data_IF_624561851501
#
_entry.id   IF_624561851501
#
_cell.length_a   1.000
_cell.length_b   1.000
_cell.length_c   1.000
_cell.angle_alpha   90.00
_cell.angle_beta   90.00
_cell.angle_gamma   90.00
#
_symmetry.space_group_name_H-M   'P 1'
#
loop_
_entity.id
_entity.type
_entity.pdbx_description
1 polymer ?
#
# COMPACT_ATOMS: atom_id res chain seq x y z
N UNK A 1 -10.85 13.69 2.22
CA UNK A 1 -10.63 13.08 0.71
C UNK A 1 -10.27 11.85 0.71
N UNK A 2 -10.81 11.45 0.58
CA UNK A 2 -10.54 8.67 0.79
C UNK A 2 -9.30 9.08 0.16
N UNK A 3 -8.58 8.49 0.72
CA UNK A 3 -7.03 8.47 0.61
C UNK A 3 -6.92 7.14 -0.83
N UNK A 4 -8.14 6.76 -1.15
CA UNK A 4 -8.51 5.89 -2.22
C UNK A 4 -8.54 6.54 -3.74
N UNK A 5 -8.59 7.84 -3.45
CA UNK A 5 -8.43 8.56 -5.00
C UNK A 5 -7.19 9.11 -4.70
N UNK A 6 -6.18 9.11 -4.11
CA UNK A 6 -4.80 8.99 -4.94
C UNK A 6 -4.62 8.31 -4.78
N UNK A 7 -4.57 6.86 -4.65
CA UNK A 7 -3.74 5.38 -5.25
C UNK A 7 -4.41 5.31 -6.23
N UNK A 8 -5.27 6.18 -7.20
CA UNK A 8 -5.64 5.64 -8.00
C UNK A 8 -4.19 6.27 -9.55
N UNK A 9 -4.07 8.01 -9.24
CA UNK A 9 -3.32 8.33 -9.81
C UNK A 9 -2.08 7.89 -9.63
N UNK A 10 -1.47 7.30 -8.50
CA UNK A 10 -0.28 6.98 -8.08
C UNK A 10 0.11 5.43 -9.05
N UNK A 11 -0.92 4.72 -8.86
CA UNK A 11 -1.28 3.43 -9.44
C UNK A 11 -0.85 3.70 -10.94
N UNK A 12 -1.14 4.76 -11.97
CA UNK A 12 -0.74 4.71 -12.78
C UNK A 12 0.53 5.35 -13.35
N UNK A 13 0.97 5.82 -12.38
CA UNK A 13 2.58 5.90 -12.44
C UNK A 13 3.50 5.23 -12.16
N UNK A 14 2.74 3.80 -11.16
CA UNK A 14 3.70 3.03 -11.02
C UNK A 14 4.61 2.19 -12.03
N UNK A 15 5.84 1.81 -11.68
CA UNK A 15 6.35 0.98 -13.07
C UNK A 15 6.05 -0.19 -12.63
N UNK A 16 6.63 -0.97 -13.78
CA UNK A 16 6.32 -2.48 -13.54
C UNK A 16 6.43 -3.16 -12.78
N UNK A 17 5.60 -3.95 -11.95
CA UNK A 17 5.66 -4.56 -10.59
C UNK A 17 5.41 -5.86 -10.40
N UNK A 18 5.87 -7.04 -10.00
CA UNK A 18 5.51 -8.29 -10.24
C UNK A 18 4.19 -8.62 -8.89
N UNK A 19 4.52 -7.36 -7.44
CA UNK A 19 4.06 -7.63 -6.19
C UNK A 19 3.89 -6.32 -5.39
N UNK A 20 2.47 -5.42 -5.75
CA UNK A 20 2.85 -4.30 -5.05
C UNK A 20 2.21 -4.53 -3.53
N UNK A 21 3.14 -3.82 -2.45
CA UNK A 21 2.88 -3.83 -1.15
C UNK A 21 1.76 -2.38 -1.10
N UNK A 22 0.81 -3.03 -0.35
CA UNK A 22 -0.02 -1.69 0.16
C UNK A 22 -0.19 -1.27 1.67
N UNK A 23 -0.83 -0.71 2.14
CA UNK A 23 -1.34 -0.25 3.42
C UNK A 23 -3.00 -1.08 3.35
N UNK A 24 -3.12 -1.50 4.55
CA UNK A 24 -4.46 -2.28 4.90
C UNK A 24 -5.91 -0.56 4.57
N UNK A 25 -5.68 0.49 4.78
CA UNK A 25 -6.39 1.35 4.13
C UNK A 25 -6.79 1.21 2.77
N UNK A 26 -5.39 0.78 1.91
CA UNK A 26 -6.14 0.96 0.41
C UNK A 26 -6.46 -0.81 0.10
N UNK A 27 -7.09 -1.44 1.39
CA UNK A 27 -7.80 -2.92 0.91
C UNK A 27 -9.24 -2.24 0.37
N UNK A 28 -9.41 -1.54 -1.12
CA UNK A 28 -11.14 -1.51 -2.03
C UNK A 28 -10.28 -2.87 -2.99
N UNK A 29 -11.60 -2.98 -4.05
CA UNK A 29 -11.61 -3.86 -4.32
C UNK A 29 -11.12 -2.96 -6.26
N UNK A 30 -11.44 -1.62 -6.14
CA UNK A 30 -11.10 -0.81 -7.23
C UNK A 30 -9.63 -0.71 -7.53
N UNK A 31 -8.82 -0.53 -6.15
CA UNK A 31 -7.20 -0.64 -6.05
C UNK A 31 -7.09 -1.93 -5.77
N UNK A 32 -7.30 -2.86 -6.04
CA UNK A 32 -6.77 -4.64 -6.03
C UNK A 32 -6.80 -4.71 -8.08
N UNK A 33 -8.10 -4.24 -8.14
CA UNK A 33 -8.15 -4.83 -9.72
C UNK A 33 -7.39 -3.60 -10.84
N UNK A 34 -7.31 -2.34 -10.08
CA UNK A 34 -6.01 -1.93 -10.92
C UNK A 34 -5.27 -2.19 -10.83
N UNK A 35 -4.59 -2.31 -10.03
CA UNK A 35 -3.03 -3.49 -9.98
C UNK A 35 -3.11 -4.81 -10.20
N UNK A 36 -4.04 -5.47 -10.44
CA UNK A 36 -3.92 -6.98 -11.45
C UNK A 36 -3.82 -6.73 -12.39
N UNK A 37 -5.01 -5.12 -13.01
CA UNK A 37 -4.93 -5.24 -14.60
C UNK A 37 -3.85 -4.56 -15.38
N UNK A 38 -2.49 -3.96 -13.84
CA UNK A 38 -1.03 -3.31 -14.62
C UNK A 38 -0.43 -4.79 -14.24
N UNK A 39 -0.32 -6.06 -14.15
CA UNK A 39 0.13 -7.38 -14.13
C UNK A 39 0.93 -7.19 -12.78
N UNK A 40 0.34 -7.15 -12.15
CA UNK A 40 1.05 -7.14 -10.61
C UNK A 40 -0.15 -7.47 -9.65
N UNK A 41 0.53 -8.38 -8.48
CA UNK A 41 -0.20 -9.04 -7.75
C UNK A 41 -0.10 -7.92 -6.03
N UNK A 42 -1.64 -7.84 -5.76
CA UNK A 42 -1.94 -6.94 -4.67
C UNK A 42 -1.67 -7.53 -3.65
N UNK A 43 -0.23 -7.40 -2.64
CA UNK A 43 0.12 -8.05 -1.37
C UNK A 43 -0.51 -6.85 -0.51
N UNK A 44 -1.94 -7.03 -0.14
CA UNK A 44 -2.40 -5.80 0.73
C UNK A 44 -2.74 -6.67 2.00
N UNK A 45 -2.81 -6.32 3.17
CA UNK A 45 -3.79 -7.58 4.28
C UNK A 45 -5.10 -6.74 4.49
N UNK A 46 -5.47 -7.88 4.25
CA UNK A 46 -7.09 -7.63 4.28
C UNK A 46 -7.59 -7.28 5.29
N UNK A 47 -8.85 -6.11 5.40
CA UNK A 47 -9.83 -5.16 6.05
C UNK A 47 -10.21 -6.61 7.11
N UNK A 48 -10.89 -6.11 8.00
CA UNK A 48 -11.17 -7.06 8.93
C UNK A 48 -12.43 -7.35 8.61
N UNK A 49 -13.54 -6.48 7.92
CA UNK A 49 -14.53 -6.71 7.76
C UNK A 49 -14.61 -7.38 6.18
N UNK A 50 -13.95 -7.52 5.71
CA UNK A 50 -13.58 -8.45 4.39
C UNK A 50 -14.07 -9.97 4.41
N UNK A 51 -15.35 -10.14 3.88
CA UNK A 51 -15.55 -11.58 3.74
C UNK A 51 -15.16 -12.68 3.14
N UNK A 52 -14.19 -12.37 1.77
CA UNK A 52 -13.53 -13.09 1.39
C UNK A 52 -11.73 -12.55 1.33
N UNK A 53 -10.40 -13.73 2.39
CA UNK A 53 -9.47 -13.19 2.26
C UNK A 53 -8.65 -13.35 1.29
N UNK A 54 -8.46 -12.49 0.53
CA UNK A 54 -7.43 -13.02 -0.41
C UNK A 54 -6.26 -13.25 0.44
N UNK A 55 -4.96 -13.67 -0.99
CA UNK A 55 -4.18 -14.07 -0.96
C UNK A 55 -3.33 -13.22 -0.53
N UNK A 56 -2.17 -13.23 0.91
CA UNK A 56 -2.06 -12.93 1.53
C UNK A 56 -0.63 -13.29 2.04
N UNK A 57 0.20 -12.70 1.80
CA UNK A 57 1.45 -13.39 2.49
C UNK A 57 3.02 -12.76 3.85
N UNK A 58 2.10 -12.76 4.72
CA UNK A 58 2.92 -12.29 5.88
C UNK A 58 4.63 -12.03 5.74
N UNK A 59 5.26 -12.71 5.30
CA UNK A 59 6.48 -13.20 4.91
C UNK A 59 7.24 -12.13 4.06
N UNK A 60 6.04 -12.15 2.10
CA UNK A 60 6.64 -11.12 2.00
C UNK A 60 6.27 -9.32 2.89
N UNK A 61 5.09 -9.42 3.24
CA UNK A 61 5.13 -8.37 4.56
C UNK A 61 5.83 -7.70 5.50
N UNK A 62 6.97 -8.68 5.43
CA UNK A 62 8.03 -8.71 6.61
C UNK A 62 8.86 -7.37 6.79
N UNK A 63 9.00 -7.07 5.44
CA UNK A 63 10.25 -6.09 5.28
C UNK A 63 9.43 -4.99 5.28
N UNK A 64 8.02 -4.91 5.18
CA UNK A 64 7.59 -3.15 5.27
C UNK A 64 7.60 -2.67 6.52
N UNK A 65 8.24 -3.17 7.36
CA UNK A 65 8.64 -2.66 9.16
C UNK A 65 9.58 -1.73 8.83
N UNK A 66 10.96 -2.39 7.77
CA UNK A 66 11.99 -1.26 7.65
C UNK A 66 11.65 -0.28 6.60
N UNK A 67 10.63 0.09 5.80
CA UNK A 67 10.04 1.25 5.25
C UNK A 67 9.27 2.29 5.67
N UNK A 68 8.49 1.24 6.89
CA UNK A 68 7.88 2.31 8.04
C UNK A 68 8.51 2.87 8.63
N UNK A 69 9.64 2.51 9.41
CA UNK A 69 10.45 3.28 10.35
C UNK A 69 11.19 4.19 9.39
N UNK A 70 11.74 4.11 7.86
CA UNK A 70 12.22 5.51 7.07
C UNK A 70 11.38 6.30 7.41
N UNK A 71 10.37 6.27 6.72
CA UNK A 71 8.93 7.07 6.91
C UNK A 71 8.49 8.25 8.37
N UNK A 72 8.74 6.85 9.54
CA UNK A 72 8.85 7.30 10.96
C UNK A 72 10.07 8.43 11.02
N UNK A 73 11.11 8.10 10.76
CA UNK A 73 12.25 9.40 10.97
C UNK A 73 12.26 10.32 10.03
N UNK A 74 11.16 10.37 8.66
CA UNK A 74 11.40 11.33 7.69
C UNK A 74 9.89 12.41 8.43
N UNK A 75 8.94 11.85 9.26
CA UNK A 75 8.02 13.06 9.81
C UNK A 75 8.74 13.06 11.09
N UNK A 76 9.64 12.77 11.37
CA UNK A 76 10.63 13.08 12.85
C UNK A 76 11.14 14.84 12.47
N UNK A 77 11.64 14.52 11.22
CA UNK A 77 12.54 15.63 10.72
C UNK A 77 11.89 16.53 10.35
N UNK A 78 10.53 16.63 9.57
CA UNK A 78 9.76 17.96 9.08
C UNK A 78 8.73 18.23 10.12
N UNK A 79 8.38 17.33 11.45
CA UNK A 79 8.54 17.85 12.85
C UNK A 79 9.34 19.06 13.33
N UNK A 80 10.87 18.87 12.91
CA UNK A 80 11.97 20.07 13.13
C UNK A 80 11.96 20.81 12.41
N UNK A 81 11.66 20.95 11.26
CA UNK A 81 11.63 22.07 10.28
C UNK A 81 10.46 23.18 10.15
N UNK A 82 9.67 22.32 10.40
CA UNK A 82 8.08 23.35 10.90
C UNK A 82 7.99 24.17 11.60
N UNK A 83 9.07 24.24 12.79
CA UNK A 83 8.69 24.82 13.93
C UNK A 83 9.59 26.61 14.15
#
# INVERSE_FOLDING_TARGET
MADCTAADALLDQMPETHILHGDKGYDSNAVRRKIESKGAAPNIPPKVNRRWKNCFSPVLNRDRNAIERMFCRLKDFRRIATR
#
